data_IF_204222079870
#
_entry.id   IF_204222079870
#
_cell.length_a   1.000
_cell.length_b   1.000
_cell.length_c   1.000
_cell.angle_alpha   90.00
_cell.angle_beta   90.00
_cell.angle_gamma   90.00
#
_symmetry.space_group_name_H-M   'P 1'
#
loop_
_entity.id
_entity.type
_entity.pdbx_description
1 polymer ?
#
# COMPACT_ATOMS: atom_id res chain seq x y z
N UNK A 1 0.88 7.55 31.12
CA UNK A 1 0.74 7.38 30.48
C UNK A 1 0.34 7.02 29.97
N UNK A 2 0.58 6.59 29.84
CA UNK A 2 0.08 6.68 28.85
C UNK A 2 -0.15 6.28 28.01
N UNK A 3 0.05 5.75 28.31
CA UNK A 3 -0.51 5.23 27.40
C UNK A 3 -0.96 5.58 27.08
N UNK A 4 -1.43 6.33 26.64
CA UNK A 4 -1.72 6.44 25.80
C UNK A 4 -1.81 6.36 25.04
N UNK A 5 -0.95 5.65 24.70
CA UNK A 5 -0.78 5.17 23.88
C UNK A 5 -1.65 4.03 23.24
N UNK A 6 -1.65 4.58 21.69
CA UNK A 6 -2.50 3.87 20.87
C UNK A 6 -2.19 2.20 20.43
N UNK A 7 -2.36 1.25 20.76
CA UNK A 7 -1.53 -0.29 20.53
C UNK A 7 -1.66 -0.62 18.89
N UNK A 8 -3.03 0.10 18.32
CA UNK A 8 -2.88 -0.43 16.91
C UNK A 8 -2.65 0.80 16.11
N UNK A 9 -1.79 1.41 16.68
CA UNK A 9 -1.13 2.33 15.48
C UNK A 9 0.14 1.66 15.54
N UNK A 10 0.23 0.98 14.19
CA UNK A 10 1.91 0.95 13.94
C UNK A 10 2.57 2.31 13.12
N UNK A 11 4.23 2.30 14.16
CA UNK A 11 5.02 3.23 13.71
C UNK A 11 5.41 2.94 12.22
N UNK A 12 5.26 3.90 11.44
CA UNK A 12 5.58 4.36 10.03
C UNK A 12 7.35 3.59 9.73
N UNK A 13 7.36 2.64 9.12
CA UNK A 13 8.86 2.49 9.26
C UNK A 13 9.62 3.31 8.34
N UNK A 14 9.27 3.94 7.89
CA UNK A 14 10.63 5.45 7.56
C UNK A 14 9.88 6.37 7.67
N UNK A 15 11.20 7.80 7.94
CA UNK A 15 10.61 8.65 8.72
C UNK A 15 9.50 9.59 7.94
N UNK A 16 8.56 10.49 8.88
CA UNK A 16 7.54 11.05 7.89
C UNK A 16 7.65 12.29 6.83
N UNK A 17 9.27 12.25 6.97
CA UNK A 17 9.79 12.85 5.93
C UNK A 17 9.99 12.62 4.25
N UNK A 18 10.19 11.22 4.71
CA UNK A 18 10.51 10.44 3.21
C UNK A 18 8.82 9.62 2.92
N UNK A 19 8.03 9.64 4.07
CA UNK A 19 6.61 9.44 3.17
C UNK A 19 6.51 10.56 2.88
N UNK A 20 6.10 11.61 3.46
CA UNK A 20 5.22 12.64 2.80
C UNK A 20 6.13 12.86 1.34
N UNK A 21 7.51 12.91 1.08
CA UNK A 21 8.23 12.81 -0.30
C UNK A 21 7.81 11.96 -0.76
N UNK A 22 7.49 10.87 -0.67
CA UNK A 22 6.60 9.73 -1.64
C UNK A 22 5.02 9.92 -1.86
N UNK A 23 4.56 10.94 -0.99
CA UNK A 23 3.15 10.82 -1.30
C UNK A 23 3.19 12.20 -2.26
N UNK A 24 4.16 13.29 -2.39
CA UNK A 24 3.99 13.72 -3.12
C UNK A 24 4.73 13.67 -4.75
N UNK A 25 5.33 12.53 -4.59
CA UNK A 25 6.03 12.24 -5.89
C UNK A 25 5.22 12.04 -7.15
N UNK A 26 5.71 12.07 -8.08
CA UNK A 26 5.30 12.00 -9.19
C UNK A 26 5.66 9.68 -9.28
N UNK A 27 4.76 9.24 -10.16
CA UNK A 27 5.14 8.06 -10.30
C UNK A 27 6.91 7.66 -10.67
N UNK A 28 7.55 8.18 -11.22
CA UNK A 28 9.04 8.29 -11.52
C UNK A 28 9.60 8.42 -10.41
N UNK A 29 9.49 9.46 -9.95
CA UNK A 29 10.11 10.13 -8.32
C UNK A 29 10.08 9.07 -7.46
N UNK A 30 8.66 9.05 -7.42
CA UNK A 30 7.79 7.67 -6.14
C UNK A 30 8.96 6.55 -6.50
N UNK A 31 9.61 5.68 -7.46
CA UNK A 31 9.69 4.55 -7.56
C UNK A 31 11.59 4.94 -7.49
N UNK A 32 12.03 6.15 -7.89
CA UNK A 32 13.41 6.46 -7.24
C UNK A 32 13.33 6.47 -5.99
N UNK A 33 12.82 7.16 -4.84
CA UNK A 33 12.29 7.18 -3.41
C UNK A 33 12.28 5.82 -2.85
N UNK A 34 11.48 4.95 -3.65
CA UNK A 34 11.42 3.24 -3.12
C UNK A 34 12.62 2.47 -3.27
N UNK A 35 13.34 3.00 -4.42
CA UNK A 35 14.42 1.81 -4.08
C UNK A 35 15.19 2.65 -3.50
N UNK A 36 15.54 4.00 -3.14
CA UNK A 36 16.49 4.09 -2.05
C UNK A 36 16.13 3.13 -0.62
N UNK A 37 15.43 2.41 -0.18
CA UNK A 37 15.01 2.14 0.61
C UNK A 37 15.31 0.50 0.69
N UNK A 38 15.67 -0.26 1.68
CA UNK A 38 15.69 -1.32 1.78
C UNK A 38 14.61 -2.69 1.25
N UNK A 39 14.89 -3.81 1.25
CA UNK A 39 13.58 -4.38 0.56
C UNK A 39 12.83 -4.87 1.84
N UNK A 40 13.56 -5.09 2.72
CA UNK A 40 12.33 -5.11 4.08
C UNK A 40 11.75 -4.16 4.63
N UNK A 41 12.32 -3.33 4.76
CA UNK A 41 11.89 -1.96 5.15
C UNK A 41 10.71 -1.35 4.10
N UNK A 42 11.28 -1.84 2.46
CA UNK A 42 10.01 -1.25 1.56
C UNK A 42 8.88 -2.33 1.90
N UNK A 43 9.15 -3.51 2.35
CA UNK A 43 7.72 -4.07 1.96
C UNK A 43 6.81 -4.01 3.57
N UNK A 44 7.73 -3.56 4.48
CA UNK A 44 7.02 -3.19 5.59
C UNK A 44 5.77 -2.04 5.47
N UNK A 45 6.47 -0.95 4.28
CA UNK A 45 5.97 0.19 3.99
C UNK A 45 4.43 -0.03 3.25
N UNK A 46 5.06 -0.77 2.47
CA UNK A 46 3.81 -1.46 1.55
C UNK A 46 2.89 -1.97 1.77
N UNK A 47 3.00 -2.45 3.33
CA UNK A 47 2.10 -3.12 3.70
C UNK A 47 1.45 -1.66 4.80
N UNK A 48 2.27 -0.89 5.46
CA UNK A 48 1.77 -0.01 6.45
C UNK A 48 1.02 0.98 5.48
N UNK A 49 1.05 1.16 4.37
CA UNK A 49 0.77 2.27 3.61
C UNK A 49 -0.55 1.73 2.95
N UNK A 50 -0.72 0.37 2.60
CA UNK A 50 -2.18 -0.28 1.74
C UNK A 50 -2.97 -0.28 2.63
N UNK A 51 -2.48 -0.56 3.82
CA UNK A 51 -3.63 -0.34 5.27
C UNK A 51 -4.20 1.18 5.52
N UNK A 52 -3.27 2.01 4.62
CA UNK A 52 -4.39 3.40 4.94
C UNK A 52 -4.80 4.15 3.90
N UNK A 53 -6.03 4.47 4.00
CA UNK A 53 -7.24 4.81 2.83
C UNK A 53 -6.28 5.96 2.06
N UNK A 54 -6.18 6.91 2.67
CA UNK A 54 -4.89 7.55 1.71
C UNK A 54 -3.73 7.70 1.13
N UNK A 55 -3.21 6.53 1.76
CA UNK A 55 -1.96 6.07 1.04
C UNK A 55 -2.22 4.92 0.39
N UNK A 56 -3.23 3.99 0.16
CA UNK A 56 -3.27 2.85 -0.30
C UNK A 56 -2.82 2.96 -1.51
N UNK A 57 -2.78 3.53 -2.68
CA UNK A 57 -2.50 3.73 -3.91
C UNK A 57 -0.65 3.59 -4.00
N UNK A 58 -0.15 4.59 -3.15
CA UNK A 58 1.23 4.55 -2.65
C UNK A 58 1.77 2.98 -2.61
N UNK A 59 1.01 2.42 -1.58
CA UNK A 59 0.84 1.27 -1.02
C UNK A 59 0.95 -0.08 -2.44
N UNK A 60 0.60 -0.01 -2.87
CA UNK A 60 0.52 -0.83 -4.15
C UNK A 60 1.21 -0.60 -5.17
N UNK A 61 1.60 0.99 -5.19
CA UNK A 61 3.09 1.08 -5.96
C UNK A 61 4.29 0.61 -5.62
N UNK A 62 4.13 0.61 -4.16
CA UNK A 62 5.70 0.29 -3.41
C UNK A 62 6.09 -1.56 -3.49
N UNK A 63 4.51 -2.09 -3.22
CA UNK A 63 4.18 -3.39 -3.48
C UNK A 63 5.27 -4.05 -4.44
N UNK A 64 4.48 -3.64 -5.64
CA UNK A 64 5.35 -3.70 -6.56
C UNK A 64 6.34 -3.76 -7.05
N UNK A 65 7.42 -3.46 -6.43
CA UNK A 65 8.67 -3.33 -6.29
C UNK A 65 9.69 -4.39 -4.94
N UNK A 66 8.17 -5.27 -5.15
CA UNK A 66 8.55 -6.14 -3.74
C UNK A 66 8.44 -7.42 -4.02
N UNK A 67 9.00 -8.10 -3.70
CA UNK A 67 9.65 -9.81 -3.88
C UNK A 67 7.84 -10.29 -2.54
N UNK A 68 8.03 -11.75 -3.21
CA UNK A 68 6.74 -12.19 -2.31
C UNK A 68 7.04 -12.06 -1.01
N UNK A 69 8.08 -12.90 -1.01
CA UNK A 69 8.46 -13.63 0.73
C UNK A 69 8.73 -12.20 1.75
N UNK A 70 9.65 -10.88 1.29
CA UNK A 70 9.38 -9.94 1.79
C UNK A 70 8.14 -9.25 1.97
N UNK A 71 6.99 -9.53 1.32
CA UNK A 71 5.74 -9.04 1.93
C UNK A 71 4.90 -9.76 3.04
N UNK A 72 5.14 -11.12 2.71
CA UNK A 72 4.41 -11.92 3.50
C UNK A 72 5.39 -12.06 4.86
N UNK A 73 6.70 -11.97 4.80
CA UNK A 73 7.18 -11.64 6.21
C UNK A 73 6.43 -10.36 7.03
N UNK A 74 6.41 -9.53 6.04
CA UNK A 74 5.93 -8.19 6.53
C UNK A 74 4.51 -8.08 6.63
N UNK A 75 3.63 -9.00 6.01
CA UNK A 75 2.30 -8.79 6.27
C UNK A 75 1.41 -10.01 6.33
N UNK A 76 1.68 -11.10 5.95
CA UNK A 76 1.39 -12.44 6.47
C UNK A 76 0.07 -12.75 5.30
N UNK A 77 -0.91 -13.37 5.70
CA UNK A 77 -1.26 -12.96 4.18
C UNK A 77 -2.40 -12.03 3.80
N UNK A 78 -1.96 -10.83 4.27
CA UNK A 78 -2.16 -9.69 4.12
C UNK A 78 -1.34 -9.22 2.88
N UNK A 79 -0.34 -9.66 3.34
CA UNK A 79 1.16 -9.48 2.51
C UNK A 79 1.45 -10.14 0.76
N UNK A 80 0.69 -11.43 1.23
CA UNK A 80 0.67 -12.38 0.07
C UNK A 80 -0.44 -11.70 -0.88
N UNK A 81 -1.83 -11.32 -0.53
CA UNK A 81 -2.54 -10.92 -1.11
C UNK A 81 -2.15 -9.37 -1.85
N UNK A 82 -0.95 -8.28 -1.14
CA UNK A 82 -0.74 -7.34 -1.57
C UNK A 82 0.18 -7.66 -3.04
N UNK A 83 0.76 -8.88 -2.70
CA UNK A 83 1.83 -9.17 -4.00
C UNK A 83 0.88 -9.16 -5.23
N UNK A 84 -0.13 -10.48 -5.46
CA UNK A 84 -0.94 -10.05 -6.36
C UNK A 84 -1.73 -9.26 -6.79
N UNK A 85 -2.04 -8.27 -6.17
CA UNK A 85 -2.68 -7.16 -6.33
C UNK A 85 -1.84 -6.02 -7.11
N UNK A 86 -0.78 -6.25 -6.57
CA UNK A 86 0.07 -5.35 -7.01
C UNK A 86 0.92 -5.53 -8.47
N UNK A 87 0.69 -7.09 -8.60
CA UNK A 87 1.45 -7.61 -9.99
C UNK A 87 -0.33 -7.86 -11.31
N UNK A 88 -1.17 -7.36 -11.03
CA UNK A 88 -2.11 -7.17 -12.08
C UNK A 88 -1.92 -6.22 -12.79
N UNK A 89 -2.57 -6.08 -14.26
CA UNK A 89 -2.22 -5.00 -15.15
C UNK A 89 -3.05 -3.99 -14.37
N UNK A 90 -3.02 -2.96 -14.73
CA UNK A 90 -4.14 -1.74 -14.59
C UNK A 90 -5.16 -1.98 -14.88
N UNK A 91 -5.65 -2.93 -16.08
CA UNK A 91 -7.14 -3.14 -16.49
C UNK A 91 -7.45 -4.12 -15.67
N UNK A 92 -7.06 -5.30 -15.09
CA UNK A 92 -7.02 -6.40 -14.33
C UNK A 92 -7.74 -5.55 -12.89
N UNK A 93 -7.16 -4.72 -12.19
CA UNK A 93 -7.04 -3.89 -11.41
C UNK A 93 -8.36 -2.72 -11.51
N UNK A 94 -8.69 -2.66 -12.58
CA UNK A 94 -9.53 -1.78 -12.87
C UNK A 94 -11.36 -2.65 -12.75
N UNK A 95 -10.75 -3.71 -13.38
CA UNK A 95 -12.03 -4.91 -13.65
C UNK A 95 -12.64 -5.21 -12.38
N UNK A 96 -11.52 -5.71 -11.60
CA UNK A 96 -11.82 -6.58 -9.86
C UNK A 96 -12.27 -5.05 -9.10
N UNK A 97 -11.65 -3.89 -9.62
CA UNK A 97 -12.26 -2.43 -8.39
C UNK A 97 -13.61 -2.05 -9.08
N UNK A 98 -14.02 -2.37 -10.27
CA UNK A 98 -15.62 -1.96 -10.71
C UNK A 98 -16.41 -3.26 -10.16
N UNK A 99 -15.74 -4.30 -10.03
CA UNK A 99 -17.15 -5.55 -9.95
C UNK A 99 -17.17 -5.03 -7.94
N UNK A 100 -16.51 -4.89 -7.17
CA UNK A 100 -16.70 -4.39 -6.16
C UNK A 100 -17.05 -3.31 -5.66
N UNK A 101 -17.17 -2.38 -6.35
CA UNK A 101 -17.23 -0.80 -6.42
C UNK A 101 -19.09 -0.67 -6.80
N UNK A 102 -19.31 -1.83 -8.07
CA UNK A 102 -20.71 -1.91 -8.75
C UNK A 102 -21.30 -2.41 -7.91
N UNK A 103 -21.34 -2.87 -6.40
CA UNK A 103 -22.02 -3.23 -5.83
C UNK A 103 -22.37 -1.77 -5.07
N UNK A 104 -21.29 -1.42 -4.61
CA UNK A 104 -21.98 -0.05 -3.40
C UNK A 104 -22.70 0.68 -4.16
N UNK A 105 -21.95 1.34 -5.23
CA UNK A 105 -21.97 2.07 -5.99
C UNK A 105 -23.69 1.92 -6.45
N UNK A 106 -24.44 0.42 -7.13
CA UNK A 106 -25.29 0.39 -7.40
C UNK A 106 -26.60 0.61 -6.08
N UNK A 107 -26.08 0.18 -5.22
CA UNK A 107 -26.77 0.85 -4.02
C UNK A 107 -26.97 2.63 -3.69
N UNK A 108 -25.78 3.02 -4.41
CA UNK A 108 -25.77 4.31 -3.94
C UNK A 108 -25.63 5.58 -4.80
N UNK A 109 -25.41 5.22 -5.90
CA UNK A 109 -25.64 6.39 -7.27
C UNK A 109 -25.22 5.89 -8.53
N UNK A 110 -25.51 5.03 -8.49
CA UNK A 110 -26.02 4.74 -9.51
C UNK A 110 -27.16 5.06 -10.68
N UNK A 111 -27.15 5.91 -10.60
CA UNK A 111 -28.06 7.07 -10.88
C UNK A 111 -28.14 7.68 -11.86
#
# INVERSE_FOLDING_TARGET
>A
MQHQYIPQEEPCPVPDSLLGDMYRARPEGLQQLVQSVSPFVRAMLAVYCRRRAHLSEIGLTIASTCEKDDLINAGGDFGAMLYEQARRSPREMATLLAREGFRKVVAQDLI
#
